data_IF_866480442882
#
_entry.id   IF_866480442882
#
_cell.length_a   1.000
_cell.length_b   1.000
_cell.length_c   1.000
_cell.angle_alpha   90.00
_cell.angle_beta   90.00
_cell.angle_gamma   90.00
#
_symmetry.space_group_name_H-M   'P 1'
#
loop_
_entity.id
_entity.type
_entity.pdbx_description
1 polymer ?
#
# COMPACT_ATOMS: atom_id res chain seq x y z
N UNK A 1 23.11 -1.66 -6.88
CA UNK A 1 22.08 -0.71 -7.38
C UNK A 1 22.20 0.50 -8.01
N UNK A 2 22.45 0.81 -9.23
CA UNK A 2 22.32 2.27 -9.26
C UNK A 2 21.51 3.69 -8.60
N UNK A 3 21.54 4.14 -7.79
CA UNK A 3 20.80 5.39 -6.57
C UNK A 3 19.92 5.90 -7.78
N UNK A 4 18.64 5.82 -7.98
CA UNK A 4 17.86 6.56 -9.11
C UNK A 4 18.06 8.08 -9.17
N UNK A 5 18.38 8.73 -10.23
CA UNK A 5 18.18 10.10 -10.14
C UNK A 5 16.96 10.69 -9.51
N UNK A 6 17.25 11.62 -8.56
CA UNK A 6 16.39 11.98 -7.95
C UNK A 6 14.71 12.77 -8.79
N UNK A 7 15.44 13.00 -10.05
CA UNK A 7 14.04 13.50 -11.02
C UNK A 7 13.14 12.50 -11.44
N UNK A 8 14.06 10.95 -11.53
CA UNK A 8 12.85 10.08 -11.98
C UNK A 8 12.29 9.39 -11.12
N UNK A 9 12.52 9.63 -9.56
CA UNK A 9 11.85 9.23 -8.57
C UNK A 9 10.73 9.83 -8.30
N UNK A 10 10.97 11.68 -8.72
CA UNK A 10 9.77 12.50 -8.79
C UNK A 10 9.24 12.39 -9.82
N UNK A 11 9.34 11.57 -11.03
CA UNK A 11 8.81 11.38 -12.26
C UNK A 11 7.08 10.36 -12.38
N UNK A 12 8.30 9.28 -11.57
CA UNK A 12 7.07 8.39 -11.27
C UNK A 12 6.11 8.32 -10.28
N UNK A 13 6.43 8.92 -8.96
CA UNK A 13 5.00 9.66 -8.24
C UNK A 13 4.10 10.41 -9.07
N UNK A 14 4.33 11.28 -10.24
CA UNK A 14 3.38 11.34 -11.30
C UNK A 14 2.89 10.77 -12.29
N UNK A 15 3.23 9.39 -11.75
CA UNK A 15 2.25 8.72 -12.83
C UNK A 15 0.99 8.89 -12.72
N UNK A 16 0.37 8.66 -14.44
CA UNK A 16 -0.97 8.88 -14.53
C UNK A 16 -1.88 7.77 -14.21
N UNK A 17 -1.17 6.31 -14.20
CA UNK A 17 -1.99 5.33 -13.64
C UNK A 17 -1.94 5.64 -11.61
N UNK A 18 -1.65 6.16 -11.32
CA UNK A 18 -1.19 6.63 -9.79
C UNK A 18 -2.43 7.21 -9.08
N UNK A 19 -3.20 6.77 -8.56
CA UNK A 19 -4.80 7.80 -7.70
C UNK A 19 -3.66 8.92 -7.33
N UNK A 20 -3.80 10.15 -7.60
CA UNK A 20 -3.74 11.65 -6.62
C UNK A 20 -3.53 11.24 -5.39
N UNK A 21 -4.61 10.22 -4.24
CA UNK A 21 -4.49 10.05 -3.06
C UNK A 21 -3.08 8.99 -2.86
N UNK A 22 -2.63 8.60 -3.86
CA UNK A 22 -1.49 7.42 -3.75
C UNK A 22 -0.28 8.38 -3.30
N UNK A 23 -0.50 9.33 -4.55
CA UNK A 23 0.80 10.35 -5.06
C UNK A 23 0.81 11.29 -4.09
N UNK A 24 0.12 11.50 -3.40
CA UNK A 24 0.04 12.59 -2.23
C UNK A 24 0.60 11.81 -0.93
N UNK A 25 0.55 10.31 -1.12
CA UNK A 25 1.09 9.72 0.01
C UNK A 25 2.47 9.17 -0.01
N UNK A 26 3.03 8.91 -1.19
CA UNK A 26 4.03 8.50 -1.64
C UNK A 26 5.19 10.40 -1.67
N UNK A 27 4.46 11.55 -1.59
CA UNK A 27 5.17 12.83 -1.82
C UNK A 27 5.16 12.81 -0.14
N UNK A 28 4.54 12.66 0.46
CA UNK A 28 4.27 12.84 2.16
C UNK A 28 5.68 11.47 2.47
N UNK A 29 5.42 10.40 2.33
CA UNK A 29 6.36 9.58 2.29
C UNK A 29 8.05 9.78 1.72
N UNK A 30 8.30 10.30 1.14
CA UNK A 30 9.85 10.71 0.83
C UNK A 30 9.92 12.03 1.69
N UNK A 31 9.40 13.34 1.83
CA UNK A 31 9.38 14.36 2.16
C UNK A 31 9.49 14.61 3.64
N UNK A 32 9.11 12.67 4.79
CA UNK A 32 9.03 12.73 6.07
C UNK A 32 8.15 13.28 6.46
N UNK A 33 7.13 14.27 5.80
CA UNK A 33 6.13 15.21 6.09
C UNK A 33 5.38 14.53 6.98
N UNK A 34 4.97 13.64 7.36
CA UNK A 34 4.47 12.55 8.31
C UNK A 34 4.56 12.28 9.75
N UNK A 35 3.59 13.05 10.52
CA UNK A 35 3.89 13.54 12.30
C UNK A 35 3.83 12.13 12.63
N UNK A 36 4.93 11.48 12.89
CA UNK A 36 5.08 10.21 13.33
C UNK A 36 6.74 10.10 14.00
N UNK A 37 7.13 9.35 14.96
CA UNK A 37 8.87 8.72 15.62
C UNK A 37 8.61 10.45 16.62
N UNK A 38 9.65 10.65 15.97
CA UNK A 38 10.59 12.22 16.66
C UNK A 38 9.24 12.89 16.91
N UNK A 39 8.54 13.41 16.14
CA UNK A 39 7.85 14.50 15.66
C UNK A 39 6.55 14.57 17.14
N UNK A 40 6.72 13.22 17.32
CA UNK A 40 5.14 13.04 18.54
C UNK A 40 6.06 12.49 19.58
N UNK A 41 7.25 12.71 19.71
CA UNK A 41 8.01 12.40 21.52
C UNK A 41 8.18 14.06 22.51
N UNK A 42 8.15 14.87 21.03
CA UNK A 42 7.85 16.50 21.46
C UNK A 42 6.64 16.73 22.07
N UNK A 43 5.44 16.16 22.27
CA UNK A 43 4.17 16.49 22.15
C UNK A 43 4.04 16.34 23.68
N UNK A 44 3.93 17.11 24.89
CA UNK A 44 3.44 16.34 26.04
C UNK A 44 2.31 15.48 26.09
N UNK A 45 1.60 14.70 26.79
CA UNK A 45 0.83 12.99 26.86
C UNK A 45 0.68 12.58 25.73
N UNK A 46 0.95 13.14 24.44
CA UNK A 46 0.70 11.81 23.67
C UNK A 46 2.47 11.14 22.94
N UNK A 47 3.61 11.43 23.69
CA UNK A 47 4.61 10.34 23.70
C UNK A 47 4.69 9.60 23.60
N UNK A 48 4.01 8.18 23.86
CA UNK A 48 3.65 7.06 23.48
C UNK A 48 3.40 6.32 21.99
N UNK A 49 2.72 7.82 21.67
CA UNK A 49 2.46 7.88 19.88
C UNK A 49 3.69 7.56 18.89
N UNK A 50 4.51 8.30 19.35
CA UNK A 50 5.98 8.50 18.76
C UNK A 50 6.91 7.07 19.03
N UNK A 51 6.82 6.19 19.95
CA UNK A 51 7.25 4.69 20.07
C UNK A 51 6.52 3.57 19.23
N UNK A 52 7.42 2.70 18.78
CA UNK A 52 6.74 1.23 18.66
C UNK A 52 6.44 0.30 20.00
N UNK A 53 5.02 0.17 20.80
CA UNK A 53 4.74 -0.67 21.55
C UNK A 53 5.63 -1.50 22.22
N UNK A 54 6.04 -2.14 21.07
CA UNK A 54 6.97 -3.88 20.82
C UNK A 54 8.39 -3.72 21.27
N UNK A 55 8.78 -2.91 20.56
CA UNK A 55 10.17 -3.01 19.86
C UNK A 55 10.70 -1.65 20.71
N UNK A 56 10.02 -0.41 21.54
CA UNK A 56 10.38 0.30 22.20
C UNK A 56 11.28 1.22 21.71
N UNK A 57 11.49 1.49 20.24
CA UNK A 57 12.03 2.35 19.51
C UNK A 57 11.17 3.20 18.96
N UNK A 58 11.92 4.38 18.47
CA UNK A 58 10.91 5.24 17.66
C UNK A 58 10.72 4.85 16.59
N UNK A 59 9.20 5.28 16.03
CA UNK A 59 8.39 4.64 15.37
C UNK A 59 8.74 5.33 13.69
N UNK A 60 9.38 4.46 12.90
CA UNK A 60 9.61 5.13 11.66
C UNK A 60 8.61 4.71 10.20
N UNK A 61 8.28 5.30 9.35
CA UNK A 61 7.52 4.59 8.16
C UNK A 61 7.77 3.98 7.21
N UNK A 62 9.46 3.36 7.23
CA UNK A 62 9.70 2.56 6.66
C UNK A 62 9.42 0.92 7.31
N UNK A 63 9.67 1.76 9.72
CA UNK A 63 9.09 0.11 10.23
C UNK A 63 7.51 0.44 9.58
N UNK A 64 6.62 0.88 9.90
CA UNK A 64 5.49 0.65 9.64
C UNK A 64 4.50 -0.02 8.51
N UNK A 65 5.37 0.52 7.90
CA UNK A 65 4.97 -0.47 6.31
C UNK A 65 5.94 -1.54 6.05
N UNK A 66 6.67 -1.84 6.77
CA UNK A 66 7.40 -3.66 6.79
C UNK A 66 7.61 -4.27 7.43
N UNK A 67 7.96 -4.06 8.65
CA UNK A 67 8.35 -4.40 9.74
C UNK A 67 7.37 -4.67 11.33
N UNK A 68 6.43 -3.52 11.73
CA UNK A 68 6.35 -3.36 12.77
C UNK A 68 5.46 -4.44 12.99
N UNK A 69 5.47 -4.80 14.19
CA UNK A 69 5.34 -6.31 14.76
C UNK A 69 4.11 -6.02 15.71
N UNK A 70 3.18 -5.10 15.99
CA UNK A 70 2.04 -4.65 16.74
C UNK A 70 0.70 -5.66 16.25
N UNK A 71 -0.60 -5.76 16.87
CA UNK A 71 -1.91 -5.84 16.52
C UNK A 71 -1.56 -6.14 14.74
N UNK A 72 -1.28 -5.04 13.84
CA UNK A 72 -1.11 -4.39 12.54
C UNK A 72 -0.43 -5.70 11.97
N UNK A 73 0.95 -6.48 12.75
CA UNK A 73 1.64 -7.45 11.73
C UNK A 73 0.78 -8.81 11.24
N UNK A 74 -0.39 -9.45 11.63
CA UNK A 74 -1.46 -10.14 11.52
C UNK A 74 -1.49 -9.50 10.09
N UNK A 75 -2.19 -8.29 9.66
CA UNK A 75 -2.68 -6.94 8.86
C UNK A 75 -1.06 -7.27 7.93
N UNK A 76 -0.40 -6.50 8.43
CA UNK A 76 0.53 -6.14 7.26
C UNK A 76 1.52 -7.30 6.48
N UNK A 77 1.64 -8.06 7.30
CA UNK A 77 1.98 -9.46 6.85
C UNK A 77 1.03 -10.37 5.92
N UNK A 78 -0.27 -10.24 6.21
CA UNK A 78 -1.19 -10.82 5.80
C UNK A 78 -1.49 -9.66 4.57
N UNK A 79 -1.68 -9.04 4.46
CA UNK A 79 -1.87 -8.00 3.12
C UNK A 79 -0.59 -7.92 2.28
N UNK A 80 0.69 -8.24 2.34
CA UNK A 80 1.43 -8.67 1.73
C UNK A 80 1.46 -9.67 1.17
N UNK A 81 1.22 -10.99 1.96
CA UNK A 81 0.57 -11.77 1.41
C UNK A 81 -0.09 -12.15 0.74
N UNK A 82 -1.20 -11.69 0.20
CA UNK A 82 -2.52 -12.04 -0.23
C UNK A 82 -2.15 -11.05 -1.44
N UNK A 83 -1.34 -9.63 -1.42
CA UNK A 83 -0.46 -8.84 -2.36
C UNK A 83 0.24 -9.79 -3.31
N UNK A 84 1.06 -10.49 -2.73
CA UNK A 84 2.42 -11.34 -3.53
C UNK A 84 1.10 -12.18 -4.18
N UNK A 85 0.12 -12.70 -3.33
CA UNK A 85 -0.63 -14.28 -4.04
C UNK A 85 -1.49 -13.77 -5.11
N UNK A 86 -1.84 -12.79 -5.25
CA UNK A 86 -2.52 -11.50 -6.03
C UNK A 86 -2.08 -11.83 -7.37
N UNK A 87 -0.22 -11.86 -7.08
CA UNK A 87 0.37 -11.01 -7.99
C UNK A 87 0.85 -12.52 -8.72
N UNK A 88 1.33 -13.68 -7.78
CA UNK A 88 1.77 -14.86 -8.86
C UNK A 88 0.59 -15.79 -9.38
N UNK A 89 -0.94 -15.60 -9.22
CA UNK A 89 -2.06 -15.65 -10.08
C UNK A 89 -2.06 -15.12 -10.96
N UNK A 90 -1.63 -14.09 -11.39
CA UNK A 90 -2.07 -13.32 -12.21
C UNK A 90 -0.79 -13.39 -13.46
N UNK A 91 0.80 -13.21 -12.96
CA UNK A 91 1.68 -13.25 -13.75
C UNK A 91 2.86 -14.05 -13.53
N UNK A 92 2.58 -15.24 -12.62
CA UNK A 92 3.75 -16.60 -12.36
C UNK A 92 4.89 -16.18 -12.36
N UNK A 93 4.90 -15.47 -11.80
CA UNK A 93 6.51 -15.13 -11.96
C UNK A 93 7.04 -14.61 -10.61
N UNK A 94 8.92 -14.16 -10.57
CA UNK A 94 9.38 -14.46 -9.47
C UNK A 94 8.70 -12.68 -8.94
N UNK A 95 8.37 -12.79 -7.26
CA UNK A 95 7.57 -11.86 -6.92
C UNK A 95 9.31 -11.14 -6.06
N UNK A 96 9.31 -9.73 -5.79
CA UNK A 96 10.47 -9.21 -5.49
C UNK A 96 10.06 -8.98 -3.40
N UNK A 97 11.42 -9.16 -2.59
CA UNK A 97 10.58 -8.55 -1.40
C UNK A 97 10.37 -7.55 -1.18
N UNK A 98 9.12 -7.02 -0.89
CA UNK A 98 8.61 -5.95 -0.43
C UNK A 98 9.47 -5.27 0.67
N UNK A 99 10.25 -4.08 -0.30
CA UNK A 99 10.58 -3.20 1.34
C UNK A 99 10.69 -1.63 1.04
N UNK A 100 11.12 -0.82 1.92
CA UNK A 100 10.13 0.29 1.30
C UNK A 100 11.03 0.95 0.50
N UNK A 101 12.33 0.94 0.05
CA UNK A 101 12.74 1.22 -0.88
C UNK A 101 12.04 1.57 -2.66
N UNK A 102 11.17 -0.17 -2.09
CA UNK A 102 10.29 -0.23 -3.86
C UNK A 102 9.30 -0.50 -3.12
N UNK A 103 8.76 0.32 -2.22
CA UNK A 103 7.22 1.15 -2.25
C UNK A 103 7.36 2.60 -3.09
N UNK A 104 8.38 2.93 -2.74
CA UNK A 104 8.61 4.21 -3.09
C UNK A 104 8.85 4.03 -4.15
N UNK A 105 9.35 2.84 -5.29
CA UNK A 105 9.75 3.09 -6.30
C UNK A 105 8.73 2.26 -7.01
N UNK A 106 7.39 2.01 -6.25
CA UNK A 106 7.12 1.03 -7.70
C UNK A 106 6.73 1.23 -8.80
N UNK A 107 6.20 3.09 -8.96
CA UNK A 107 5.97 3.21 -10.47
C UNK A 107 7.03 3.28 -11.28
N UNK A 108 8.43 3.57 -10.77
CA UNK A 108 9.26 3.12 -11.48
C UNK A 108 9.59 1.31 -12.15
N UNK A 109 9.22 0.64 -11.10
CA UNK A 109 9.31 -0.91 -11.24
C UNK A 109 9.00 -1.59 -13.13
N UNK A 110 10.03 -1.90 -13.66
CA UNK A 110 9.86 -1.79 -15.08
C UNK A 110 9.43 -3.81 -14.80
N UNK A 111 8.62 -3.78 -14.75
CA UNK A 111 7.88 -5.42 -15.03
C UNK A 111 7.66 -4.97 -16.91
N UNK A 112 7.92 -5.58 -17.53
CA UNK A 112 7.55 -5.70 -19.12
C UNK A 112 6.34 -5.79 -19.30
N UNK A 113 5.70 -6.74 -18.68
CA UNK A 113 4.08 -6.61 -18.53
C UNK A 113 3.08 -6.66 -17.17
N UNK A 114 2.57 -5.39 -16.84
CA UNK A 114 1.72 -5.10 -15.84
C UNK A 114 2.72 -4.57 -14.48
N UNK A 115 3.41 -3.85 -15.14
CA UNK A 115 4.26 -2.25 -14.62
C UNK A 115 2.49 -1.59 -13.69
N UNK A 116 1.99 -1.12 -14.25
CA UNK A 116 0.67 -0.51 -14.11
C UNK A 116 0.12 -1.65 -12.25
N UNK A 117 -0.17 -3.14 -12.88
CA UNK A 117 -0.78 -3.65 -11.69
C UNK A 117 -0.10 -4.04 -10.46
N UNK A 118 1.92 -4.07 -10.82
CA UNK A 118 2.45 -4.33 -9.26
C UNK A 118 2.47 -3.11 -8.88
N UNK A 119 2.22 -1.97 -9.44
CA UNK A 119 2.00 -0.16 -8.68
C UNK A 119 0.85 -0.15 -7.97
N UNK A 120 0.08 -0.54 -8.53
CA UNK A 120 -1.59 -0.49 -7.79
C UNK A 120 -1.49 -1.21 -6.27
N UNK A 121 -0.84 -2.33 -6.71
CA UNK A 121 -1.22 -3.68 -5.67
C UNK A 121 -0.39 -3.22 -4.26
N UNK A 122 0.63 -2.57 -4.60
CA UNK A 122 1.63 -2.03 -4.07
C UNK A 122 1.51 -0.68 -3.24
N UNK A 123 1.12 -0.05 -3.73
CA UNK A 123 0.98 1.15 -3.08
C UNK A 123 -0.59 1.06 -2.68
N UNK A 124 -1.61 0.16 -2.95
CA UNK A 124 -2.94 0.07 -1.85
C UNK A 124 -2.82 -0.40 -1.17
N UNK A 125 -1.99 -1.57 -0.97
CA UNK A 125 -1.09 -1.89 0.15
C UNK A 125 -0.67 -1.21 1.13
N UNK A 126 0.32 -1.02 1.02
CA UNK A 126 1.01 -0.05 1.66
C UNK A 126 0.11 1.46 2.09
N UNK A 127 -0.79 2.30 1.38
CA UNK A 127 -1.63 3.67 1.93
C UNK A 127 -2.53 2.90 2.91
N UNK A 128 -3.22 1.44 2.65
CA UNK A 128 -4.21 1.02 3.80
C UNK A 128 -3.34 0.28 4.81
N UNK A 129 -2.54 -0.15 5.08
CA UNK A 129 -1.35 0.06 6.43
C UNK A 129 -0.60 1.33 6.79
N UNK A 130 -0.64 2.32 6.30
CA UNK A 130 -0.40 3.31 6.94
C UNK A 130 -2.40 3.89 7.78
N UNK A 131 -3.37 3.73 7.01
CA UNK A 131 -4.41 4.05 6.97
C UNK A 131 -4.67 3.72 8.76
N UNK A 132 -4.43 2.06 8.74
CA UNK A 132 -4.94 1.16 9.99
C UNK A 132 -4.07 1.75 11.00
N UNK A 133 -2.80 2.06 10.72
CA UNK A 133 -1.96 2.41 11.68
C UNK A 133 -2.36 3.79 11.92
N UNK A 134 -2.66 4.51 11.40
CA UNK A 134 -3.08 5.76 11.71
C UNK A 134 -4.53 5.89 12.58
N UNK A 135 -5.36 4.68 12.02
CA UNK A 135 -6.72 4.79 12.91
C UNK A 135 -6.16 4.03 14.34
N UNK A 136 -5.82 3.11 14.36
CA UNK A 136 -5.05 2.86 15.86
C UNK A 136 -4.65 3.25 16.27
N UNK A 137 -3.51 4.50 16.31
CA UNK A 137 -2.59 5.37 16.76
C UNK A 137 -3.52 6.69 17.42
N UNK A 138 -5.02 6.91 16.68
CA UNK A 138 -5.78 8.04 16.70
C UNK A 138 -6.43 7.42 17.96
N UNK A 139 -7.08 6.36 17.48
CA UNK A 139 -8.11 5.46 18.80
C UNK A 139 -7.32 4.54 19.88
N UNK A 140 -5.98 4.97 19.75
CA UNK A 140 -5.22 4.01 21.15
C UNK A 140 -5.78 2.87 21.37
N UNK A 141 -6.74 1.81 20.42
CA UNK A 141 -7.00 0.53 20.03
C UNK A 141 -7.85 0.31 21.69
N UNK A 142 -8.89 0.72 21.52
CA UNK A 142 -10.70 0.65 22.33
C UNK A 142 -10.36 -0.93 21.48
N UNK A 143 -11.20 -1.84 22.01
CA UNK A 143 -11.97 -3.09 21.61
C UNK A 143 -12.27 -3.26 19.86
N UNK A 144 -12.96 -2.18 20.38
CA UNK A 144 -14.24 -1.53 18.70
C UNK A 144 -13.00 -1.45 17.81
N UNK A 145 -11.81 -1.06 18.13
CA UNK A 145 -10.81 -0.44 16.81
C UNK A 145 -10.07 -1.46 16.13
N UNK A 146 -10.05 -2.60 17.00
CA UNK A 146 -9.64 -4.17 16.10
C UNK A 146 -10.57 -4.74 15.35
N UNK A 147 -9.93 -3.81 14.18
CA UNK A 147 -10.51 -4.57 13.14
C UNK A 147 -9.96 -6.06 12.66
N UNK A 148 -11.45 -7.02 12.26
CA UNK A 148 -10.80 -8.16 12.30
C UNK A 148 -10.12 -8.65 10.64
N UNK A 149 -9.44 -10.02 10.72
CA UNK A 149 -8.52 -9.97 9.80
C UNK A 149 -9.98 -10.00 8.36
N UNK A 150 -11.05 -10.22 8.10
CA UNK A 150 -11.85 -10.44 7.16
C UNK A 150 -12.46 -9.18 6.57
N UNK A 151 -12.30 -8.09 7.80
CA UNK A 151 -12.84 -6.93 7.34
C UNK A 151 -11.72 -6.18 6.66
N UNK A 152 -10.22 -6.21 7.16
CA UNK A 152 -9.62 -5.91 6.42
C UNK A 152 -9.12 -6.41 5.44
N UNK A 153 -9.10 -7.57 5.02
CA UNK A 153 -9.15 -8.26 3.71
C UNK A 153 -9.81 -7.75 3.09
N UNK A 154 -11.61 -7.67 3.28
CA UNK A 154 -12.96 -7.57 1.94
C UNK A 154 -12.18 -6.06 1.86
N UNK A 155 -12.12 -4.91 2.97
CA UNK A 155 -12.08 -3.38 2.70
C UNK A 155 -10.54 -3.71 1.52
N UNK A 156 -9.46 -4.59 1.82
CA UNK A 156 -8.10 -4.49 0.75
C UNK A 156 -8.32 -4.81 -0.66
N UNK A 157 -9.98 -6.19 -0.77
CA UNK A 157 -10.38 -6.79 -2.12
C UNK A 157 -10.79 -5.78 -2.82
N UNK A 158 -11.75 -4.88 -2.00
CA UNK A 158 -12.92 -4.02 -2.45
C UNK A 158 -12.05 -2.56 -3.19
N UNK A 159 -10.90 -2.47 -2.52
CA UNK A 159 -10.50 -0.98 -2.54
C UNK A 159 -9.45 -1.29 -4.24
N UNK A 160 -8.91 -2.76 -4.25
CA UNK A 160 -8.01 -3.40 -5.39
C UNK A 160 -8.83 -3.55 -6.02
N UNK A 161 -10.51 -4.13 -6.16
CA UNK A 161 -11.18 -4.62 -7.19
C UNK A 161 -11.88 -3.01 -8.05
N UNK A 162 -11.83 -1.98 -7.15
CA UNK A 162 -12.57 -1.01 -7.51
C UNK A 162 -11.17 -0.01 -8.21
N UNK A 163 -10.07 -0.01 -8.19
CA UNK A 163 -8.91 -0.01 -9.09
C UNK A 163 -9.26 -0.67 -10.25
N UNK A 164 -8.76 -2.10 -10.01
CA UNK A 164 -8.75 -2.49 -11.37
C UNK A 164 -9.98 -2.63 -12.61
N UNK A 165 -11.26 -2.45 -11.94
CA UNK A 165 -11.84 -1.55 -12.65
C UNK A 165 -12.11 -0.17 -13.07
N UNK A 166 -11.61 0.70 -12.42
CA UNK A 166 -11.47 2.24 -13.12
C UNK A 166 -10.13 1.57 -14.25
N UNK A 167 -9.02 1.36 -14.01
CA UNK A 167 -8.23 1.37 -15.12
C UNK A 167 -8.65 0.16 -16.41
N UNK A 168 -9.02 -0.48 -15.46
CA UNK A 168 -9.77 -1.42 -17.40
C UNK A 168 -10.57 -0.75 -17.94
N UNK A 169 -11.01 0.01 -17.36
CA UNK A 169 -12.38 1.49 -18.39
C UNK A 169 -10.98 2.45 -18.72
N UNK A 170 -10.41 2.76 -18.03
CA UNK A 170 -9.40 4.04 -18.59
C UNK A 170 -8.08 3.17 -19.89
N UNK A 171 -7.81 2.33 -20.02
CA UNK A 171 -7.20 1.12 -20.55
C UNK A 171 -8.08 1.16 -22.00
N UNK A 172 -9.44 0.29 -21.49
CA UNK A 172 -10.52 0.42 -22.55
C UNK A 172 -10.38 1.24 -23.71
N UNK A 173 -10.72 2.56 -22.33
CA UNK A 173 -10.97 4.07 -23.68
C UNK A 173 -9.77 4.51 -24.07
N UNK A 174 -8.78 4.12 -23.64
CA UNK A 174 -7.36 4.32 -24.49
C UNK A 174 -7.28 3.48 -25.59
N UNK A 175 -7.61 1.59 -25.28
CA UNK A 175 -7.22 0.95 -26.82
C UNK A 175 -8.16 1.03 -27.49
N UNK A 176 -9.44 0.68 -27.15
CA UNK A 176 -10.54 0.70 -28.26
C UNK A 176 -12.04 1.74 -28.16
N UNK A 177 -11.47 2.77 -27.85
CA UNK A 177 -12.31 3.99 -28.21
C UNK A 177 -13.95 3.71 -27.85
N UNK A 178 -14.56 4.00 -28.67
CA UNK A 178 -16.34 3.33 -28.79
C UNK A 178 -16.59 2.34 -28.54
N UNK A 179 -15.71 1.12 -28.79
CA UNK A 179 -16.01 -0.47 -28.75
C UNK A 179 -15.71 -1.00 -28.11
N UNK A 180 -15.86 -0.50 -26.69
CA UNK A 180 -14.95 -1.85 -25.27
C UNK A 180 -16.34 -2.48 -25.41
N UNK A 181 -15.36 -4.00 -25.68
CA UNK A 181 -15.69 -5.28 -25.08
C UNK A 181 -15.90 -5.42 -24.08
N UNK A 182 -16.85 -6.17 -22.93
CA UNK A 182 -17.72 -6.50 -21.86
C UNK A 182 -17.02 -7.67 -21.53
N UNK A 183 -16.25 -7.32 -19.96
CA UNK A 183 -16.30 -7.81 -18.55
C UNK A 183 -15.94 -9.25 -18.89
N UNK A 184 -14.61 -9.91 -17.84
CA UNK A 184 -14.85 -10.49 -16.74
C UNK A 184 -13.26 -10.25 -16.08
N UNK A 185 -12.74 -10.00 -14.73
CA UNK A 185 -12.04 -9.96 -13.66
C UNK A 185 -12.41 -9.65 -12.52
N UNK A 186 -13.29 -10.23 -12.02
CA UNK A 186 -13.95 -10.07 -10.29
C UNK A 186 -12.70 -10.78 -9.75
N UNK A 187 -11.79 -10.10 -8.40
CA UNK A 187 -11.14 -11.38 -7.88
C UNK A 187 -12.26 -11.79 -7.08
N UNK A 188 -12.85 -12.76 -6.87
CA UNK A 188 -13.75 -13.30 -6.28
C UNK A 188 -12.96 -13.66 -4.90
N UNK A 189 -13.39 -13.34 -3.85
CA UNK A 189 -12.59 -13.78 -2.35
C UNK A 189 -12.86 -14.96 -2.48
N UNK A 190 -12.10 -15.93 -2.44
CA UNK A 190 -11.90 -17.39 -1.97
C UNK A 190 -11.97 -17.34 -1.09
N UNK A 191 -12.57 -17.61 -0.02
CA UNK A 191 -12.83 -18.07 1.70
C UNK A 191 -12.76 -19.64 1.22
N UNK A 192 -11.65 -20.15 1.72
CA UNK A 192 -11.47 -21.75 1.91
C UNK A 192 -10.17 -22.02 2.54
N UNK A 193 -10.32 -22.34 3.55
CA UNK A 193 -9.49 -22.76 4.55
C UNK A 193 -8.39 -21.86 5.37
#
# INVERSE_FOLDING_TARGET
GTTPLAAKVWKSIRNKDVPRNLCNFLWKSLHGCYKIGEYRLKIPLYEMRGTCLLHSETKSLPHILTECINIHVHVTKHLWCVTVECLWLMHGSHWPTINFGMILNAGLADFHHNTWLFTILVLESAHLIWKLHCDWVINKGMAESIQTHDEIHNKWVHTINLRLKFNHLQMDAKHYGNRAIKQETVLIGSQGF
#
